data_IF_877834729097
#
_entry.id   IF_877834729097
#
_cell.length_a   1.000
_cell.length_b   1.000
_cell.length_c   1.000
_cell.angle_alpha   90.00
_cell.angle_beta   90.00
_cell.angle_gamma   90.00
#
_symmetry.space_group_name_H-M   'P 1'
#
loop_
_entity.id
_entity.type
_entity.pdbx_description
1 polymer ?
#
# COMPACT_ATOMS: atom_id res chain seq x y z
N UNK A 1 -13.07 -51.24 -12.14
CA UNK A 1 -14.25 -50.55 -12.42
C UNK A 1 -14.12 -49.42 -12.30
N UNK A 2 -15.24 -48.36 -13.01
CA UNK A 2 -14.69 -46.97 -13.32
C UNK A 2 -15.09 -46.41 -11.99
N UNK A 3 -14.01 -45.07 -12.06
CA UNK A 3 -13.90 -44.73 -10.56
C UNK A 3 -14.84 -43.33 -10.35
N UNK A 4 -16.21 -43.79 -9.17
CA UNK A 4 -17.28 -42.67 -9.56
C UNK A 4 -16.17 -41.41 -8.46
N UNK A 5 -15.99 -40.26 -9.11
CA UNK A 5 -15.14 -39.67 -8.47
C UNK A 5 -15.45 -38.67 -7.86
N UNK A 6 -16.22 -39.04 -6.84
CA UNK A 6 -16.87 -38.64 -5.59
C UNK A 6 -16.33 -39.56 -4.54
N UNK A 7 -16.65 -41.07 -4.47
CA UNK A 7 -15.70 -41.53 -3.97
C UNK A 7 -13.92 -41.70 -4.12
N UNK A 8 -13.90 -41.42 -5.56
CA UNK A 8 -12.85 -41.31 -5.16
C UNK A 8 -12.19 -40.40 -4.36
N UNK A 9 -12.65 -39.23 -4.59
CA UNK A 9 -12.17 -37.73 -3.87
C UNK A 9 -12.11 -38.16 -2.20
N UNK A 10 -13.60 -38.92 -1.66
CA UNK A 10 -13.59 -39.59 -0.42
C UNK A 10 -12.19 -40.63 0.27
N UNK A 11 -12.24 -41.34 -0.93
CA UNK A 11 -10.74 -41.87 -0.30
C UNK A 11 -9.92 -41.79 -0.54
N UNK A 12 -8.93 -40.03 -1.20
CA UNK A 12 -8.44 -39.55 -1.31
C UNK A 12 -8.13 -39.14 -0.08
N UNK A 13 -8.98 -38.57 0.65
CA UNK A 13 -8.22 -37.79 1.96
C UNK A 13 -7.69 -38.59 2.60
N UNK A 14 -6.68 -37.95 3.98
CA UNK A 14 -5.69 -38.82 4.72
C UNK A 14 -6.40 -39.45 5.90
N UNK A 15 -7.55 -39.56 5.85
CA UNK A 15 -8.30 -39.84 7.48
C UNK A 15 -9.55 -40.24 6.67
N UNK A 16 -10.26 -41.80 7.05
CA UNK A 16 -11.48 -42.36 6.58
C UNK A 16 -12.29 -42.15 7.62
N UNK A 17 -13.26 -41.82 8.21
CA UNK A 17 -13.83 -42.22 9.25
C UNK A 17 -15.61 -42.58 8.80
N UNK A 18 -16.66 -42.78 9.73
CA UNK A 18 -17.78 -43.26 9.78
C UNK A 18 -18.58 -42.22 9.00
N UNK A 19 -18.56 -41.31 8.75
CA UNK A 19 -19.67 -40.82 7.67
C UNK A 19 -18.96 -40.40 6.71
N UNK A 20 -17.63 -40.97 6.03
CA UNK A 20 -17.06 -41.13 4.90
C UNK A 20 -17.68 -42.19 4.16
N UNK A 21 -17.91 -43.24 5.15
CA UNK A 21 -18.22 -44.48 4.85
C UNK A 21 -19.71 -44.75 4.70
N UNK A 22 -20.72 -44.12 5.12
CA UNK A 22 -21.72 -43.73 5.09
C UNK A 22 -22.12 -43.03 3.89
N UNK A 23 -21.40 -41.61 3.76
CA UNK A 23 -21.60 -41.42 2.11
C UNK A 23 -21.21 -42.02 0.97
N UNK A 24 -20.23 -43.07 1.39
CA UNK A 24 -19.86 -43.68 0.39
C UNK A 24 -21.49 -44.94 0.20
N UNK A 25 -21.82 -45.54 1.06
CA UNK A 25 -22.72 -46.29 1.34
C UNK A 25 -24.30 -45.33 0.39
N UNK A 26 -24.32 -44.17 0.67
CA UNK A 26 -25.09 -43.74 -0.24
C UNK A 26 -24.59 -43.26 -1.93
N UNK A 27 -23.66 -42.65 -2.25
CA UNK A 27 -23.09 -42.98 -3.55
C UNK A 27 -23.80 -44.28 -3.96
N UNK A 28 -23.56 -45.28 -3.23
CA UNK A 28 -23.80 -46.63 -4.14
C UNK A 28 -25.16 -47.01 -4.38
N UNK A 29 -25.53 -46.36 -3.84
CA UNK A 29 -27.46 -46.77 -3.49
C UNK A 29 -28.09 -46.46 -4.79
N UNK A 30 -27.85 -44.94 -5.27
CA UNK A 30 -27.58 -44.36 -6.14
C UNK A 30 -27.25 -44.41 -7.71
N UNK A 31 -26.10 -44.94 -7.61
CA UNK A 31 -24.88 -45.54 -8.71
C UNK A 31 -25.03 -46.93 -8.66
N UNK A 32 -25.63 -47.82 -8.14
CA UNK A 32 -25.68 -49.46 -8.64
C UNK A 32 -27.10 -49.72 -8.01
N UNK A 33 -28.45 -48.64 -8.27
CA UNK A 33 -29.57 -48.83 -8.04
C UNK A 33 -30.26 -50.25 -9.14
N UNK A 34 -29.70 -50.12 -10.00
CA UNK A 34 -30.14 -51.16 -11.02
C UNK A 34 -29.97 -52.78 -10.24
N UNK A 35 -28.87 -53.49 -9.50
CA UNK A 35 -28.17 -54.57 -9.39
C UNK A 35 -28.67 -55.04 -8.22
N UNK A 36 -30.15 -54.74 -7.90
CA UNK A 36 -30.78 -55.11 -6.76
C UNK A 36 -31.36 -56.71 -7.15
N UNK A 37 -31.51 -57.50 -5.92
CA UNK A 37 -31.83 -58.92 -6.52
C UNK A 37 -33.25 -59.35 -6.55
N UNK A 38 -34.27 -60.37 -6.45
CA UNK A 38 -35.46 -60.28 -6.74
C UNK A 38 -35.99 -60.10 -5.01
N UNK A 39 -35.29 -59.95 -4.45
CA UNK A 39 -35.89 -59.20 -2.92
C UNK A 39 -35.37 -57.98 -2.31
N UNK A 40 -34.90 -56.99 -3.61
CA UNK A 40 -34.70 -55.66 -3.01
C UNK A 40 -33.52 -55.38 -2.44
N UNK A 41 -32.85 -56.25 -2.42
CA UNK A 41 -30.85 -56.64 -1.35
C UNK A 41 -30.73 -55.62 -2.73
N UNK A 42 -29.46 -54.72 -2.58
CA UNK A 42 -27.91 -54.69 -3.33
C UNK A 42 -27.26 -55.60 -3.12
N UNK A 43 -27.03 -56.70 -4.13
CA UNK A 43 -26.38 -57.69 -4.45
C UNK A 43 -24.51 -57.47 -4.74
N UNK A 44 -24.28 -55.81 -5.31
CA UNK A 44 -22.68 -56.06 -5.44
C UNK A 44 -21.66 -56.34 -4.02
N UNK A 45 -20.42 -56.74 -4.48
CA UNK A 45 -19.41 -56.79 -3.36
C UNK A 45 -18.90 -55.56 -2.68
N UNK A 46 -19.33 -54.62 -3.53
CA UNK A 46 -18.13 -53.50 -3.31
C UNK A 46 -19.60 -52.54 -2.08
N UNK A 47 -20.99 -52.75 -2.42
CA UNK A 47 -22.05 -52.62 -1.01
C UNK A 47 -21.80 -53.50 -0.35
N UNK A 48 -21.77 -54.46 -0.28
CA UNK A 48 -21.68 -55.25 1.03
C UNK A 48 -20.40 -55.07 1.75
N UNK A 49 -19.43 -54.86 1.44
CA UNK A 49 -18.25 -54.69 1.55
C UNK A 49 -17.92 -53.18 2.63
N UNK A 50 -18.65 -52.44 1.78
CA UNK A 50 -18.94 -50.80 2.76
C UNK A 50 -19.68 -51.39 4.07
N UNK A 51 -21.07 -51.80 3.83
CA UNK A 51 -22.15 -52.04 5.06
C UNK A 51 -21.28 -52.62 5.97
N UNK A 52 -20.36 -53.68 5.48
CA UNK A 52 -20.01 -54.61 7.01
C UNK A 52 -18.84 -53.11 7.64
N UNK A 53 -18.20 -52.87 6.95
CA UNK A 53 -17.43 -51.46 7.56
C UNK A 53 -18.32 -51.01 8.37
N UNK A 54 -19.72 -50.73 8.15
CA UNK A 54 -20.20 -49.62 8.74
C UNK A 54 -20.97 -50.10 9.80
N UNK A 55 -21.71 -51.44 9.89
CA UNK A 55 -21.80 -52.54 11.24
C UNK A 55 -20.23 -52.72 12.12
N UNK A 56 -19.39 -52.67 11.57
CA UNK A 56 -18.13 -52.68 12.23
C UNK A 56 -18.02 -51.25 13.40
N UNK A 57 -18.20 -50.46 12.57
CA UNK A 57 -18.31 -48.94 13.16
C UNK A 57 -19.28 -48.99 14.48
N UNK A 58 -20.34 -49.49 14.00
CA UNK A 58 -21.82 -49.52 14.78
C UNK A 58 -21.20 -50.29 15.66
N UNK A 59 -21.10 -51.17 15.83
CA UNK A 59 -20.97 -52.54 16.93
C UNK A 59 -19.90 -52.09 17.73
N UNK A 60 -20.29 -52.05 19.11
CA UNK A 60 -20.05 -51.68 20.46
C UNK A 60 -19.82 -49.75 20.04
N UNK A 61 -20.82 -49.26 19.70
CA UNK A 61 -20.61 -48.34 19.68
C UNK A 61 -19.30 -47.16 18.87
N UNK A 62 -18.17 -48.07 18.36
CA UNK A 62 -16.99 -46.66 18.04
C UNK A 62 -17.01 -45.98 17.27
N UNK A 63 -18.25 -45.58 16.32
CA UNK A 63 -18.95 -44.43 15.55
C UNK A 63 -19.22 -43.22 16.71
N UNK A 64 -19.58 -43.25 17.51
CA UNK A 64 -19.78 -42.33 18.97
C UNK A 64 -18.48 -42.04 19.39
N UNK A 65 -17.52 -42.90 19.68
CA UNK A 65 -16.07 -42.07 20.15
C UNK A 65 -15.52 -41.63 19.09
N UNK A 66 -15.62 -42.11 17.93
CA UNK A 66 -15.08 -41.40 16.98
C UNK A 66 -15.47 -39.72 16.62
N UNK A 67 -16.88 -39.89 16.72
CA UNK A 67 -17.48 -38.53 16.23
C UNK A 67 -17.05 -37.85 17.92
N UNK A 68 -16.81 -38.26 18.63
CA UNK A 68 -17.04 -37.61 20.18
C UNK A 68 -15.45 -36.61 20.08
N UNK A 69 -14.15 -37.88 19.59
CA UNK A 69 -13.16 -37.38 19.34
C UNK A 69 -13.36 -36.00 18.47
N UNK A 70 -13.88 -36.08 17.31
CA UNK A 70 -13.96 -35.18 16.21
C UNK A 70 -14.65 -34.02 16.54
N UNK A 71 -15.74 -33.97 17.02
CA UNK A 71 -16.41 -32.94 17.99
C UNK A 71 -15.37 -32.06 18.80
N UNK A 72 -14.66 -32.90 19.86
CA UNK A 72 -13.65 -31.95 20.83
C UNK A 72 -12.54 -31.98 19.94
N UNK A 73 -12.05 -32.07 18.80
CA UNK A 73 -11.05 -31.64 18.14
C UNK A 73 -11.70 -30.20 18.02
N UNK A 74 -12.73 -30.42 17.13
CA UNK A 74 -13.37 -29.14 15.98
C UNK A 74 -13.43 -27.89 17.14
N UNK A 75 -14.46 -27.98 18.61
CA UNK A 75 -14.44 -27.29 19.87
C UNK A 75 -13.55 -26.52 20.38
N UNK A 76 -12.32 -27.41 20.22
CA UNK A 76 -11.09 -27.21 21.56
C UNK A 76 -10.04 -26.62 20.61
N UNK A 77 -9.90 -26.68 19.34
CA UNK A 77 -8.44 -26.44 18.59
C UNK A 77 -9.07 -26.02 17.30
N UNK A 78 -9.92 -26.88 16.09
CA UNK A 78 -10.45 -26.02 15.01
C UNK A 78 -11.03 -24.89 15.01
N UNK A 79 -11.93 -24.55 15.29
CA UNK A 79 -12.84 -23.54 15.90
C UNK A 79 -11.92 -22.31 16.52
N UNK A 80 -11.25 -22.59 17.38
CA UNK A 80 -11.05 -21.34 18.39
C UNK A 80 -9.75 -20.95 17.42
N UNK A 81 -8.99 -21.78 16.04
CA UNK A 81 -7.66 -21.69 15.64
C UNK A 81 -8.05 -20.76 14.46
N UNK A 82 -9.40 -20.78 13.81
CA UNK A 82 -10.13 -20.27 12.63
C UNK A 82 -10.93 -19.16 13.47
N UNK A 83 -10.95 -18.69 14.61
CA UNK A 83 -11.42 -17.24 15.43
C UNK A 83 -10.03 -16.69 15.30
N UNK A 84 -9.36 -17.09 15.77
CA UNK A 84 -7.82 -16.34 15.73
C UNK A 84 -7.31 -15.91 14.52
N UNK A 85 -7.12 -16.87 13.34
CA UNK A 85 -6.96 -16.25 11.73
C UNK A 85 -7.96 -14.79 11.20
N UNK A 86 -9.16 -15.52 11.67
CA UNK A 86 -10.47 -14.71 11.27
C UNK A 86 -10.30 -13.15 12.06
N UNK A 87 -9.77 -12.55 13.30
CA UNK A 87 -9.51 -11.68 13.76
C UNK A 87 -8.19 -11.00 13.09
N UNK A 88 -7.07 -11.88 12.76
CA UNK A 88 -6.05 -10.93 11.85
C UNK A 88 -6.12 -10.79 11.01
N UNK A 89 -6.74 -11.50 10.30
CA UNK A 89 -7.55 -11.04 8.93
C UNK A 89 -8.40 -9.66 8.74
N UNK A 90 -9.30 -9.45 9.57
CA UNK A 90 -10.33 -8.39 9.93
C UNK A 90 -9.01 -7.10 10.39
N UNK A 91 -8.17 -7.47 11.47
CA UNK A 91 -7.25 -6.33 11.66
C UNK A 91 -6.40 -6.17 10.09
N UNK A 92 -6.08 -6.88 9.66
CA UNK A 92 -4.84 -6.55 8.56
C UNK A 92 -5.92 -5.41 7.71
N UNK A 93 -7.20 -6.14 7.48
CA UNK A 93 -8.06 -5.31 6.29
C UNK A 93 -8.51 -3.78 6.52
N UNK A 94 -8.56 -3.61 7.86
CA UNK A 94 -8.57 -2.49 8.70
C UNK A 94 -7.28 -1.63 8.39
N UNK A 95 -6.34 -2.26 8.43
CA UNK A 95 -5.13 -1.45 8.09
C UNK A 95 -4.70 -1.38 6.49
N UNK A 96 -5.01 -1.81 6.39
CA UNK A 96 -5.29 -1.67 4.69
C UNK A 96 -6.31 -0.77 3.90
N UNK A 97 -7.48 -0.42 4.29
CA UNK A 97 -8.60 0.25 4.09
C UNK A 97 -8.49 2.07 4.93
N UNK A 98 -7.27 1.89 5.87
CA UNK A 98 -6.42 2.72 6.40
C UNK A 98 -5.50 3.40 5.65
N UNK A 99 -4.53 2.76 5.04
CA UNK A 99 -3.51 3.22 4.12
C UNK A 99 -4.17 3.62 2.62
N UNK A 100 -4.99 2.80 2.39
CA UNK A 100 -6.04 3.21 1.00
C UNK A 100 -6.40 3.95 1.29
N UNK A 101 -7.04 4.95 2.36
CA UNK A 101 -6.95 6.35 2.59
C UNK A 101 -6.35 7.16 2.55
N UNK A 102 -5.27 6.61 3.26
CA UNK A 102 -4.51 7.74 3.72
C UNK A 102 -3.43 8.02 2.11
N UNK A 103 -3.38 7.30 1.19
CA UNK A 103 -2.95 7.39 -0.19
C UNK A 103 -3.77 8.18 -0.95
N UNK A 104 -4.78 8.12 -1.20
CA UNK A 104 -5.96 8.71 -1.41
C UNK A 104 -5.63 10.52 -0.99
N UNK A 105 -5.42 10.87 0.41
CA UNK A 105 -5.37 11.97 0.43
C UNK A 105 -4.18 12.37 0.26
N UNK A 106 -3.17 11.83 0.04
CA UNK A 106 -1.60 12.10 -0.07
C UNK A 106 -1.64 12.66 -1.82
N UNK A 107 -2.01 11.75 -2.73
CA UNK A 107 -2.28 11.92 -3.66
C UNK A 107 -2.97 13.30 -4.06
N UNK A 108 -4.30 13.86 -3.71
CA UNK A 108 -5.19 14.19 -4.26
C UNK A 108 -3.73 15.68 -3.52
N UNK A 109 -3.48 15.95 -2.18
CA UNK A 109 -2.69 16.91 -1.88
C UNK A 109 -1.57 17.35 -2.60
N UNK A 110 -0.67 16.02 -3.32
CA UNK A 110 0.03 16.54 -3.84
C UNK A 110 -0.12 17.12 -5.43
N UNK A 111 -0.97 16.56 -6.14
CA UNK A 111 -1.71 17.05 -6.69
C UNK A 111 -1.89 18.91 -6.92
N UNK A 112 -2.85 18.98 -5.70
CA UNK A 112 -3.25 20.22 -5.31
C UNK A 112 -1.83 21.08 -5.08
N UNK A 113 -0.94 20.95 -4.56
CA UNK A 113 0.59 21.70 -4.21
C UNK A 113 1.17 21.76 -5.91
N UNK A 114 0.96 20.67 -6.59
CA UNK A 114 1.74 20.53 -7.63
C UNK A 114 0.61 21.60 -8.68
N UNK A 115 -0.44 21.83 -8.62
CA UNK A 115 -0.88 22.55 -9.70
C UNK A 115 -0.74 23.87 -8.70
N UNK A 116 -1.26 24.23 -7.87
CA UNK A 116 -0.30 25.57 -7.32
C UNK A 116 0.77 25.66 -6.80
N UNK A 117 2.07 25.20 -7.61
CA UNK A 117 3.02 25.75 -7.79
C UNK A 117 2.90 26.03 -9.46
N UNK A 118 2.36 25.09 -10.02
CA UNK A 118 2.08 25.67 -11.37
C UNK A 118 1.41 26.69 -11.74
N UNK A 119 0.43 27.19 -11.11
CA UNK A 119 0.08 28.53 -11.12
C UNK A 119 0.37 30.00 -10.90
N UNK A 120 1.53 29.68 -9.72
CA UNK A 120 2.53 30.73 -9.15
C UNK A 120 3.28 30.96 -10.23
N UNK A 121 3.87 30.11 -10.82
CA UNK A 121 4.94 29.90 -11.94
C UNK A 121 3.93 30.13 -13.25
N UNK A 122 2.59 30.63 -13.55
CA UNK A 122 1.71 30.74 -14.45
C UNK A 122 1.78 30.11 -15.61
N UNK A 123 2.20 28.40 -15.63
CA UNK A 123 2.56 27.62 -16.22
C UNK A 123 1.45 26.52 -15.89
N UNK A 124 0.64 26.02 -17.25
CA UNK A 124 0.28 24.82 -17.17
C UNK A 124 0.05 23.44 -16.57
N UNK A 125 1.70 22.75 -16.68
CA UNK A 125 2.30 21.97 -15.77
C UNK A 125 2.07 20.20 -16.92
N UNK A 126 1.98 20.85 -17.52
CA UNK A 126 2.52 19.25 -18.97
C UNK A 126 4.13 19.26 -19.60
N UNK A 127 4.29 20.41 -19.62
CA UNK A 127 5.46 20.10 -19.99
C UNK A 127 6.58 21.06 -19.83
N UNK A 128 6.77 21.84 -18.13
CA UNK A 128 7.13 22.40 -17.53
C UNK A 128 8.69 22.88 -18.04
N UNK A 129 9.17 22.35 -18.35
CA UNK A 129 10.85 22.80 -19.12
C UNK A 129 10.19 24.01 -20.29
N UNK A 130 9.66 23.10 -21.56
CA UNK A 130 9.08 24.38 -22.34
C UNK A 130 8.83 25.22 -21.89
N UNK A 131 7.39 25.26 -21.24
CA UNK A 131 6.38 26.29 -20.68
C UNK A 131 7.27 27.60 -19.71
N UNK A 132 7.84 27.11 -18.89
CA UNK A 132 9.29 28.37 -18.71
C UNK A 132 10.10 28.77 -19.23
N UNK A 133 10.93 27.61 -20.43
CA UNK A 133 10.99 28.67 -21.45
C UNK A 133 10.23 29.59 -22.33
N UNK A 134 9.16 29.05 -22.64
CA UNK A 134 8.37 30.07 -23.43
C UNK A 134 8.32 30.94 -22.83
N UNK A 135 7.99 31.40 -21.37
CA UNK A 135 7.83 32.57 -20.26
C UNK A 135 9.61 33.18 -20.32
N UNK A 136 10.64 33.42 -20.67
CA UNK A 136 11.42 34.00 -20.93
C UNK A 136 11.06 35.22 -22.19
N UNK A 137 10.74 35.11 -22.90
CA UNK A 137 10.08 35.85 -24.12
C UNK A 137 9.59 36.92 -23.49
N UNK A 138 8.72 36.91 -22.23
CA UNK A 138 7.78 38.35 -21.48
C UNK A 138 8.65 39.04 -20.87
N UNK A 139 10.10 38.53 -20.62
CA UNK A 139 11.59 39.34 -19.72
C UNK A 139 11.43 40.78 -20.74
N UNK A 140 11.73 40.91 -21.66
CA UNK A 140 11.83 42.02 -22.43
C UNK A 140 10.66 43.47 -22.70
N UNK A 141 9.29 42.69 -22.37
CA UNK A 141 8.53 43.68 -22.07
C UNK A 141 8.10 43.72 -20.59
N UNK A 142 8.87 43.06 -19.72
CA UNK A 142 8.76 43.24 -18.14
C UNK A 142 9.77 44.81 -18.19
N UNK A 143 11.14 44.07 -18.55
CA UNK A 143 12.15 45.09 -18.43
C UNK A 143 11.75 46.61 -18.99
N UNK A 144 11.31 46.67 -20.22
CA UNK A 144 10.46 48.11 -20.70
C UNK A 144 9.69 48.72 -19.46
N UNK A 145 8.68 47.85 -19.14
CA UNK A 145 7.74 48.48 -18.12
C UNK A 145 7.97 49.01 -16.62
N UNK A 146 9.34 48.06 -16.17
CA UNK A 146 10.04 48.39 -15.14
C UNK A 146 11.00 50.42 -15.81
N UNK A 147 11.28 49.97 -16.73
CA UNK A 147 12.29 51.20 -16.94
C UNK A 147 11.10 52.47 -17.34
N UNK A 148 9.92 52.34 -17.39
CA UNK A 148 9.20 53.13 -17.96
C UNK A 148 8.65 53.85 -16.22
N UNK A 149 8.58 52.79 -15.33
CA UNK A 149 8.12 53.07 -14.79
C UNK A 149 8.90 53.96 -13.29
N UNK A 150 10.30 53.77 -13.75
CA UNK A 150 11.31 54.83 -12.88
C UNK A 150 11.47 55.99 -12.68
N UNK A 151 10.25 56.79 -13.99
CA UNK A 151 9.95 58.21 -14.07
C UNK A 151 9.90 59.50 -12.64
N UNK A 152 9.12 58.57 -12.27
CA UNK A 152 8.72 59.31 -10.64
C UNK A 152 9.86 59.23 -9.84
N UNK A 153 10.80 58.74 -10.09
CA UNK A 153 11.79 58.72 -9.01
C UNK A 153 13.11 59.59 -9.40
N UNK A 154 13.29 60.34 -10.26
CA UNK A 154 13.89 61.62 -10.82
C UNK A 154 14.11 62.81 -9.67
N UNK A 155 12.70 63.34 -9.13
CA UNK A 155 12.50 64.25 -7.76
C UNK A 155 13.36 64.15 -6.79
N UNK A 156 13.25 62.60 -6.58
CA UNK A 156 14.13 62.25 -5.48
C UNK A 156 15.74 62.15 -5.35
N UNK A 157 16.10 61.86 -6.51
CA UNK A 157 17.00 61.64 -7.31
C UNK A 157 17.90 63.18 -6.98
N UNK A 158 17.06 64.00 -7.71
CA UNK A 158 17.43 65.38 -7.85
C UNK A 158 17.67 66.34 -6.80
N UNK A 159 16.64 65.94 -5.62
CA UNK A 159 17.10 66.53 -4.22
C UNK A 159 18.03 65.72 -3.42
N UNK A 160 18.21 64.43 -3.78
CA UNK A 160 19.39 63.92 -2.83
C UNK A 160 20.42 64.75 -3.43
N UNK A 161 20.87 64.85 -5.01
CA UNK A 161 21.69 65.15 -5.47
C UNK A 161 22.23 66.85 -4.90
N UNK A 162 20.91 67.51 -5.02
CA UNK A 162 21.67 68.71 -4.47
C UNK A 162 21.68 68.82 -2.99
N UNK A 163 21.41 68.30 -1.81
CA UNK A 163 21.79 68.02 -0.93
C UNK A 163 22.96 67.35 -0.49
N UNK A 164 23.82 66.57 -1.65
CA UNK A 164 25.13 65.88 -1.45
C UNK A 164 26.02 67.24 -1.55
N UNK A 165 25.71 67.91 -3.00
CA UNK A 165 26.07 68.76 -3.43
C UNK A 165 26.45 70.06 -2.59
N UNK A 166 25.00 70.37 -1.72
CA UNK A 166 25.45 71.63 -0.76
C UNK A 166 26.41 70.68 0.72
N UNK A 167 26.48 69.50 1.02
CA UNK A 167 26.96 69.07 2.22
C UNK A 167 28.48 69.03 1.71
N UNK A 168 28.73 68.37 0.68
CA UNK A 168 30.00 68.38 0.45
C UNK A 168 30.87 69.15 -0.79
N UNK A 169 30.31 70.12 -1.04
CA UNK A 169 31.09 70.97 -1.90
C UNK A 169 31.34 69.94 -3.21
N UNK A 170 32.44 70.60 -3.74
CA UNK A 170 32.90 70.28 -4.76
C UNK A 170 33.86 68.67 -4.67
N UNK A 171 33.52 68.51 -3.36
CA UNK A 171 33.83 66.68 -3.29
C UNK A 171 32.61 65.79 -3.66
N UNK A 172 31.53 66.18 -4.23
CA UNK A 172 30.39 65.77 -4.30
C UNK A 172 30.78 65.08 -5.77
N UNK A 173 30.48 63.55 -5.59
CA UNK A 173 30.89 62.57 -6.59
C UNK A 173 29.18 62.44 -6.99
N UNK A 174 29.02 62.17 -8.38
CA UNK A 174 27.34 61.72 -9.44
C UNK A 174 26.57 61.02 -8.38
N UNK A 175 25.47 61.10 -8.28
CA UNK A 175 24.84 60.54 -7.39
C UNK A 175 23.89 59.37 -8.30
N UNK A 176 24.11 57.98 -8.23
CA UNK A 176 22.95 56.51 -8.49
C UNK A 176 23.12 56.90 -10.96
N UNK A 177 24.48 57.09 -10.79
CA UNK A 177 24.44 57.52 -12.38
C UNK A 177 24.01 56.14 -13.27
N UNK A 178 23.98 54.92 -12.77
CA UNK A 178 23.21 53.98 -13.29
C UNK A 178 21.44 54.12 -13.57
N UNK A 179 20.93 54.61 -12.19
CA UNK A 179 20.07 54.38 -12.25
C UNK A 179 19.37 56.09 -13.07
N UNK A 180 20.21 57.12 -12.79
CA UNK A 180 19.62 58.13 -13.60
C UNK A 180 19.96 57.68 -15.31
N UNK A 181 21.04 57.08 -15.71
CA UNK A 181 20.81 56.61 -17.07
C UNK A 181 19.35 55.50 -17.43
N UNK A 182 19.04 54.87 -16.48
CA UNK A 182 17.91 54.07 -16.81
C UNK A 182 16.87 54.60 -17.22
N UNK A 183 16.59 55.77 -15.75
CA UNK A 183 15.20 56.42 -15.81
C UNK A 183 14.68 57.46 -17.12
N UNK A 184 16.12 57.66 -17.77
CA UNK A 184 16.06 58.56 -18.81
C UNK A 184 15.59 57.96 -20.27
N UNK A 185 16.68 57.07 -20.08
CA UNK A 185 16.78 56.03 -21.57
C UNK A 185 16.01 54.29 -21.69
N UNK A 186 15.50 54.12 -20.73
CA UNK A 186 14.47 53.00 -20.27
C UNK A 186 15.69 51.45 -20.52
N UNK A 187 14.82 50.87 -20.77
CA UNK A 187 15.81 49.38 -21.45
C UNK A 187 16.25 48.98 -22.31
N UNK A 188 17.74 49.90 -22.05
CA UNK A 188 18.55 49.83 -23.38
C UNK A 188 19.92 48.76 -23.18
N UNK A 189 20.65 48.27 -24.25
CA UNK A 189 21.39 47.45 -24.23
C UNK A 189 23.02 47.58 -23.68
N UNK A 190 23.40 47.19 -23.61
CA UNK A 190 24.97 47.64 -22.40
C UNK A 190 25.97 48.26 -23.81
N UNK A 191 25.51 47.68 -24.80
CA UNK A 191 26.37 48.44 -25.67
C UNK A 191 26.33 50.19 -25.91
N UNK A 192 24.56 49.96 -25.96
CA UNK A 192 23.97 51.32 -26.37
C UNK A 192 24.52 52.05 -24.87
N UNK A 193 24.78 51.52 -23.58
CA UNK A 193 25.32 52.73 -22.75
C UNK A 193 26.73 53.05 -22.72
N UNK A 194 27.38 51.96 -23.21
CA UNK A 194 28.72 51.98 -23.18
C UNK A 194 29.62 53.23 -24.39
N UNK A 195 28.55 53.21 -25.67
CA UNK A 195 29.13 53.75 -26.78
C UNK A 195 27.93 54.95 -27.25
N UNK A 196 27.53 55.13 -26.54
CA UNK A 196 26.17 55.94 -26.53
C UNK A 196 25.08 56.31 -28.37
N UNK A 197 25.40 55.00 -28.75
CA UNK A 197 24.16 54.98 -29.58
C UNK A 197 23.68 53.59 -30.48
N UNK A 198 22.63 53.38 -30.49
CA UNK A 198 21.84 51.61 -30.33
C UNK A 198 22.68 51.00 -31.42
N UNK A 199 22.21 49.37 -31.29
CA UNK A 199 23.19 48.82 -31.81
C UNK A 199 22.35 48.39 -33.25
N UNK A 200 22.92 48.41 -34.53
CA UNK A 200 22.22 47.37 -35.38
C UNK A 200 21.59 46.79 -35.75
N UNK A 201 21.48 45.39 -34.56
CA UNK A 201 20.80 44.33 -34.59
C UNK A 201 20.98 43.89 -33.23
N UNK A 202 19.64 43.47 -32.43
CA UNK A 202 20.31 42.82 -31.02
C UNK A 202 19.83 41.04 -31.29
N UNK A 203 20.54 40.68 -31.24
CA UNK A 203 20.33 38.92 -31.11
C UNK A 203 20.74 38.05 -29.92
N UNK A 204 19.09 37.28 -29.54
CA UNK A 204 19.72 37.10 -27.73
C UNK A 204 20.04 36.15 -27.93
N UNK A 205 21.03 35.29 -27.01
CA UNK A 205 21.37 34.47 -26.52
C UNK A 205 20.63 33.38 -26.97
N UNK A 206 20.83 31.88 -27.72
CA UNK A 206 19.73 30.89 -28.48
C UNK A 206 19.62 30.24 -26.11
N UNK A 207 18.81 30.09 -26.03
CA UNK A 207 18.49 29.32 -25.05
C UNK A 207 18.27 27.37 -25.07
N UNK A 208 20.07 27.17 -25.07
CA UNK A 208 20.46 25.87 -24.66
C UNK A 208 19.93 25.46 -23.88
N UNK A 209 18.28 24.82 -23.82
CA UNK A 209 17.70 23.78 -22.50
C UNK A 209 17.21 22.88 -23.67
N UNK A 210 18.09 21.44 -23.39
CA UNK A 210 17.56 20.14 -23.40
C UNK A 210 16.23 19.48 -23.06
N UNK A 211 15.74 19.51 -24.08
CA UNK A 211 14.07 19.08 -23.87
C UNK A 211 13.65 17.73 -24.45
N UNK A 212 13.98 16.93 -23.32
CA UNK A 212 13.49 15.44 -23.14
C UNK A 212 12.34 15.12 -24.16
N UNK A 213 11.47 15.61 -25.02
CA UNK A 213 10.81 15.79 -25.34
C UNK A 213 11.06 14.80 -26.20
N UNK A 214 11.07 13.63 -26.40
CA UNK A 214 10.88 12.31 -26.87
C UNK A 214 9.91 11.41 -26.36
N UNK A 215 8.78 10.93 -26.81
CA UNK A 215 7.68 10.68 -26.58
C UNK A 215 7.88 9.10 -25.21
N UNK A 216 7.94 9.41 -24.19
CA UNK A 216 7.34 8.48 -23.05
C UNK A 216 6.79 8.36 -22.58
N UNK A 217 5.28 8.26 -23.87
CA UNK A 217 4.12 7.78 -23.77
C UNK A 217 4.30 5.94 -23.47
N UNK A 218 5.26 5.75 -23.28
CA UNK A 218 5.16 3.95 -22.77
C UNK A 218 6.12 3.61 -21.65
N UNK A 219 5.31 3.69 -20.64
CA UNK A 219 4.59 3.02 -19.36
C UNK A 219 6.11 3.47 -18.27
N UNK A 220 5.54 4.17 -17.06
CA UNK A 220 6.26 4.07 -16.42
C UNK A 220 7.09 2.17 -16.08
N UNK A 221 7.57 1.68 -16.52
CA UNK A 221 7.92 0.39 -16.30
C UNK A 221 9.26 1.07 -14.81
N UNK A 222 8.93 1.36 -13.48
CA UNK A 222 9.83 1.22 -12.52
C UNK A 222 11.05 -0.35 -13.08
N UNK A 223 12.17 0.00 -12.76
CA UNK A 223 13.22 -0.73 -13.36
C UNK A 223 13.67 -1.19 -12.24
N UNK A 224 12.51 -2.40 -11.21
CA UNK A 224 13.65 -3.23 -10.26
C UNK A 224 14.20 -3.96 -11.29
N UNK A 225 15.49 -3.11 -11.61
CA UNK A 225 16.65 -4.13 -12.09
C UNK A 225 16.69 -5.45 -11.36
N UNK A 226 17.55 -6.08 -12.68
CA UNK A 226 17.97 -7.46 -12.81
C UNK A 226 18.86 -7.51 -11.51
N UNK A 227 18.92 -7.31 -10.46
CA UNK A 227 19.12 -7.74 -9.02
C UNK A 227 18.68 -9.18 -8.62
N UNK A 228 18.49 -9.79 -9.09
CA UNK A 228 17.95 -11.21 -8.72
C UNK A 228 18.24 -10.94 -7.13
N UNK A 229 17.49 -10.61 -6.07
CA UNK A 229 17.96 -11.20 -4.94
C UNK A 229 18.33 -12.29 -4.54
N UNK A 230 19.07 -12.68 -4.61
CA UNK A 230 20.11 -13.67 -3.88
C UNK A 230 19.81 -14.00 -2.32
N UNK A 231 18.51 -14.57 -2.16
CA UNK A 231 18.34 -15.43 -1.17
C UNK A 231 19.24 -16.18 -1.05
N UNK A 232 20.50 -16.38 -0.41
CA UNK A 232 21.60 -17.06 -0.48
C UNK A 232 21.40 -18.47 -0.63
N UNK A 233 21.38 -19.56 -1.18
CA UNK A 233 21.00 -20.94 -1.37
C UNK A 233 20.93 -21.71 0.20
N UNK A 234 19.85 -22.05 0.62
CA UNK A 234 19.36 -22.78 1.55
C UNK A 234 19.79 -24.04 1.58
N UNK A 235 21.20 -23.97 1.15
CA UNK A 235 22.01 -25.59 1.41
C UNK A 235 21.24 -26.28 2.51
N UNK A 236 20.48 -27.19 2.56
CA UNK A 236 20.24 -28.21 3.72
C UNK A 236 21.36 -28.71 4.10
N UNK A 237 22.26 -28.00 5.16
CA UNK A 237 23.49 -28.51 6.08
C UNK A 237 23.64 -27.52 6.92
N UNK A 238 23.05 -27.89 8.37
CA UNK A 238 23.19 -27.47 9.63
C UNK A 238 23.14 -25.88 9.82
N UNK A 239 22.03 -25.59 10.26
CA UNK A 239 21.51 -24.23 10.77
C UNK A 239 20.32 -23.89 11.36
N UNK A 240 20.19 -24.46 12.26
CA UNK A 240 19.08 -24.62 13.09
C UNK A 240 18.53 -23.46 13.81
N UNK A 241 17.71 -23.03 12.93
CA UNK A 241 16.76 -21.67 13.31
C UNK A 241 16.08 -22.27 14.84
N UNK A 242 16.52 -21.87 15.75
CA UNK A 242 16.56 -22.09 17.23
C UNK A 242 15.29 -20.67 17.33
N UNK A 243 13.61 -21.30 17.52
CA UNK A 243 12.99 -20.78 18.15
C UNK A 243 12.08 -21.33 19.39
N UNK A 244 13.25 -21.68 20.30
CA UNK A 244 12.73 -21.23 21.71
C UNK A 244 13.16 -22.27 22.65
N UNK A 245 13.91 -21.51 23.74
CA UNK A 245 13.97 -21.29 25.51
C UNK A 245 15.31 -20.85 26.09
N UNK A 246 15.09 -20.16 27.02
CA UNK A 246 13.71 -19.69 28.28
C UNK A 246 14.90 -18.71 29.06
N UNK A 247 13.91 -17.72 29.74
CA UNK A 247 14.17 -17.19 31.48
C UNK A 247 14.84 -16.06 30.99
N UNK A 248 14.86 -14.88 31.33
CA UNK A 248 14.73 -14.11 32.51
C UNK A 248 14.26 -12.74 32.25
N UNK A 249 12.92 -12.40 33.07
CA UNK A 249 12.97 -11.09 33.53
C UNK A 249 12.96 -9.71 32.83
N UNK A 250 11.57 -9.48 32.19
CA UNK A 250 11.21 -7.78 32.37
C UNK A 250 9.39 -7.49 32.11
N UNK A 251 8.99 -7.98 32.77
CA UNK A 251 7.17 -7.81 32.74
C UNK A 251 7.10 -6.62 32.05
N UNK A 252 6.33 -6.65 30.86
CA UNK A 252 6.05 -5.48 30.29
C UNK A 252 4.69 -5.14 30.62
N UNK A 253 4.00 -4.96 31.52
CA UNK A 253 2.58 -4.25 31.59
C UNK A 253 2.09 -3.39 31.33
N UNK A 254 0.83 -3.79 29.57
CA UNK A 254 0.35 -2.70 29.23
C UNK A 254 -1.39 -2.57 29.46
N UNK A 255 -1.12 -2.87 31.27
CA UNK A 255 -2.43 -2.12 31.62
C UNK A 255 -3.97 -2.96 31.65
N UNK A 256 -4.09 -2.99 32.70
CA UNK A 256 -5.21 -3.59 33.04
C UNK A 256 -6.38 -2.56 32.97
N UNK A 257 -7.42 -3.69 32.29
CA UNK A 257 -8.72 -3.12 32.06
C UNK A 257 -9.80 -4.31 32.47
N UNK A 258 -10.31 -4.14 33.54
CA UNK A 258 -11.32 -5.15 34.44
C UNK A 258 -12.44 -5.60 33.47
N UNK A 259 -12.57 -6.88 33.38
CA UNK A 259 -14.01 -7.45 33.12
C UNK A 259 -13.32 -9.32 33.69
N UNK A 260 -14.20 -8.89 35.55
CA UNK A 260 -14.04 -10.22 36.07
C UNK A 260 -14.82 -11.75 35.52
N UNK A 261 -14.41 -12.42 35.90
CA UNK A 261 -15.55 -13.38 36.32
C UNK A 261 -15.69 -14.35 35.13
N UNK A 262 -15.47 -15.47 34.32
CA UNK A 262 -15.39 -16.56 33.86
C UNK A 262 -14.47 -17.86 34.33
N UNK A 263 -13.71 -18.18 35.29
CA UNK A 263 -13.14 -18.83 35.77
C UNK A 263 -13.42 -19.69 36.83
N UNK A 264 -14.50 -19.30 37.37
CA UNK A 264 -15.40 -20.40 38.64
C UNK A 264 -16.41 -21.25 38.13
N UNK A 265 -16.75 -20.73 36.90
CA UNK A 265 -17.99 -21.82 36.98
C UNK A 265 -17.49 -23.21 36.41
N UNK A 266 -16.70 -23.56 35.64
CA UNK A 266 -15.99 -24.78 35.63
C UNK A 266 -15.77 -26.04 36.63
N UNK A 267 -15.21 -25.27 37.74
CA UNK A 267 -14.34 -26.00 39.11
C UNK A 267 -16.23 -26.57 39.50
N UNK A 268 -17.48 -25.24 39.82
CA UNK A 268 -18.63 -25.68 40.54
C UNK A 268 -19.48 -26.11 39.92
N UNK A 269 -19.09 -26.68 38.66
CA UNK A 269 -19.88 -27.81 37.39
C UNK A 269 -19.44 -29.04 37.58
N UNK A 270 -18.24 -29.40 37.97
CA UNK A 270 -17.07 -30.33 37.69
C UNK A 270 -17.75 -31.03 39.63
N UNK A 271 -17.69 -30.26 40.39
CA UNK A 271 -18.12 -30.77 42.07
C UNK A 271 -19.33 -30.84 42.14
N UNK A 272 -20.19 -30.10 41.19
CA UNK A 272 -21.69 -30.27 41.40
C UNK A 272 -22.54 -31.61 40.70
N UNK A 273 -21.64 -32.15 39.89
CA UNK A 273 -21.54 -33.50 39.01
C UNK A 273 -21.49 -34.71 39.56
N UNK A 274 -20.23 -34.82 40.35
CA UNK A 274 -19.05 -35.54 41.25
C UNK A 274 -19.95 -35.55 42.76
N UNK A 275 -20.68 -34.87 43.08
CA UNK A 275 -21.73 -34.87 44.70
C UNK A 275 -23.62 -35.55 44.20
N UNK A 276 -23.61 -35.96 42.88
CA UNK A 276 -25.36 -35.81 42.54
C UNK A 276 -25.77 -37.51 42.59
N UNK A 277 -24.40 -38.71 42.76
CA UNK A 277 -25.11 -40.07 43.25
C UNK A 277 -24.56 -39.81 44.46
N UNK A 278 -25.30 -39.79 45.42
CA UNK A 278 -25.46 -40.62 46.63
C UNK A 278 -26.69 -40.16 46.76
N UNK A 279 -28.06 -40.90 46.74
CA UNK A 279 -29.38 -41.20 47.26
C UNK A 279 -30.07 -42.39 46.08
#
# INVERSE_FOLDING_TARGET
MPAHDDIAALLSGSYINYFHCLKIIEILKETEADTKNLFGRYGSQRMKDWQDVVKSYEKENLYLAEAAQMLVRNISYEIPGLKKQIAKEEQMQAECEKKHTDYLKNEALCKSEFLNQCKQLGIQGEKIKRELVDRLQELPDIYDKIGKSLKPLLPGIELYAAFTKYALGDRATEVLPLLQYIVEHGNTTVYEWSYGEPPLSVEPDPIHIEFDDEEHAAGDKIDFGDAAIDFGSIDDAAGQIDFGDGEAAAEIDWGNIDNAGAGDLVSSLIYMIQNAKIF
#
